data_IF_008773543056
#
_entry.id   IF_008773543056
#
_cell.length_a   1.000
_cell.length_b   1.000
_cell.length_c   1.000
_cell.angle_alpha   90.00
_cell.angle_beta   90.00
_cell.angle_gamma   90.00
#
_symmetry.space_group_name_H-M   'P 1'
#
loop_
_entity.id
_entity.type
_entity.pdbx_description
1 polymer ?
#
# COMPACT_ATOMS: atom_id res chain seq x y z
N UNK A 1 -1.60 2.52 6.43
CA UNK A 1 -0.58 1.95 6.39
C UNK A 1 0.30 2.20 5.42
N UNK A 2 1.21 2.54 5.34
CA UNK A 2 2.10 3.15 3.67
C UNK A 2 2.81 1.95 3.13
N UNK A 3 2.95 1.26 1.54
CA UNK A 3 3.99 0.09 1.32
C UNK A 3 4.81 0.98 0.48
N UNK A 4 5.69 1.12 0.31
CA UNK A 4 6.75 1.62 -0.82
C UNK A 4 8.00 0.77 -1.40
N UNK A 5 8.33 0.68 -2.67
CA UNK A 5 8.94 -0.55 -3.24
C UNK A 5 9.95 0.83 -4.35
N UNK A 6 11.06 -0.05 -4.78
CA UNK A 6 11.91 0.39 -5.72
C UNK A 6 11.72 0.02 -7.07
N UNK A 7 10.60 -1.17 -7.48
CA UNK A 7 10.30 -1.71 -8.44
C UNK A 7 9.11 -1.93 -8.16
N UNK A 8 8.48 -1.87 -9.85
CA UNK A 8 7.04 -2.23 -9.80
C UNK A 8 6.71 -3.59 -9.42
N UNK A 9 7.83 -4.86 -9.89
CA UNK A 9 7.46 -6.38 -9.70
C UNK A 9 8.05 -6.25 -8.19
N UNK A 10 8.71 -5.61 -7.39
CA UNK A 10 9.05 -6.00 -5.70
C UNK A 10 7.93 -5.29 -5.26
N UNK A 11 7.38 -4.08 -5.73
CA UNK A 11 6.13 -3.49 -5.25
C UNK A 11 4.60 -4.17 -4.92
N UNK A 12 4.54 -4.88 -6.08
CA UNK A 12 3.26 -6.38 -6.46
C UNK A 12 3.87 -7.26 -5.45
N UNK A 13 4.76 -7.60 -4.98
CA UNK A 13 5.11 -8.90 -4.22
C UNK A 13 4.75 -8.13 -2.75
N UNK A 14 5.08 -7.19 -2.10
CA UNK A 14 4.77 -6.39 -1.25
C UNK A 14 3.53 -6.06 -0.78
N UNK A 15 2.54 -5.50 -1.39
CA UNK A 15 0.99 -5.39 -1.63
C UNK A 15 0.32 -6.69 -2.20
N UNK A 16 0.74 -7.60 -1.99
CA UNK A 16 -0.29 -9.22 -2.28
C UNK A 16 0.62 -9.57 -0.57
N UNK A 17 1.73 -9.60 -0.01
CA UNK A 17 1.88 -9.79 1.12
C UNK A 17 1.36 -9.33 2.09
N UNK A 18 1.06 -7.84 1.93
CA UNK A 18 0.52 -7.30 3.33
C UNK A 18 -0.78 -7.26 3.31
N UNK A 19 -1.73 -7.70 1.90
CA UNK A 19 -2.90 -7.94 1.95
C UNK A 19 -3.32 -9.16 2.46
N UNK A 20 -2.38 -10.29 1.98
CA UNK A 20 -2.90 -11.44 2.72
C UNK A 20 -2.57 -11.92 4.06
N UNK A 21 -1.77 -10.86 4.61
CA UNK A 21 -1.64 -10.51 6.46
C UNK A 21 -2.64 -9.79 6.90
N UNK A 22 -3.38 -9.14 6.30
CA UNK A 22 -4.31 -8.61 6.41
C UNK A 22 -5.57 -9.30 6.63
N UNK A 23 -5.70 -9.66 5.85
CA UNK A 23 -6.74 -11.01 5.54
C UNK A 23 -6.56 -12.03 6.84
N UNK A 24 -5.25 -12.66 6.51
CA UNK A 24 -5.44 -13.50 7.81
C UNK A 24 -5.74 -12.75 9.31
N UNK A 25 -5.45 -11.83 9.15
CA UNK A 25 -5.76 -11.01 10.91
C UNK A 25 -7.05 -10.74 10.57
N UNK A 26 -8.06 -11.07 9.91
CA UNK A 26 -9.48 -10.45 9.61
C UNK A 26 -9.52 -8.80 9.47
N UNK A 27 -8.37 -8.20 9.03
CA UNK A 27 -8.47 -6.78 8.72
C UNK A 27 -8.77 -6.63 7.28
N UNK A 28 -9.75 -5.32 7.13
CA UNK A 28 -10.00 -5.07 6.08
C UNK A 28 -9.42 -3.71 5.60
N UNK A 29 -9.27 -3.64 4.16
CA UNK A 29 -9.23 -2.09 3.91
C UNK A 29 -10.15 -1.56 2.82
N UNK A 30 -10.58 0.11 3.02
CA UNK A 30 -11.70 0.04 2.61
C UNK A 30 -11.32 0.48 1.44
N UNK A 31 -12.02 0.28 0.22
CA UNK A 31 -11.51 0.65 -1.13
C UNK A 31 -11.66 2.06 -1.59
N UNK A 32 -12.91 2.87 -1.23
CA UNK A 32 -12.97 4.39 -1.11
C UNK A 32 -11.72 4.58 -0.30
N UNK A 33 -10.66 4.53 0.54
CA UNK A 33 -9.37 4.64 0.95
C UNK A 33 -8.38 3.95 0.74
N UNK A 34 -7.86 3.58 -0.23
CA UNK A 34 -7.31 2.63 -0.25
C UNK A 34 -6.34 3.05 -1.89
N UNK A 35 -5.39 3.57 -1.72
CA UNK A 35 -5.00 4.26 -3.42
C UNK A 35 -3.71 2.88 -3.63
N UNK A 36 -3.58 2.32 -4.65
CA UNK A 36 -2.53 1.25 -4.98
C UNK A 36 -1.56 1.32 -6.04
N UNK A 37 -0.56 1.25 -6.07
CA UNK A 37 0.29 1.77 -7.25
C UNK A 37 0.52 3.20 -7.61
N UNK A 38 0.14 3.85 -6.95
CA UNK A 38 0.52 5.33 -6.90
C UNK A 38 2.57 5.75 -6.92
N UNK A 39 2.56 7.10 -7.89
CA UNK A 39 4.12 7.42 -7.79
C UNK A 39 4.07 8.48 -6.79
N UNK A 40 3.25 8.39 -6.36
CA UNK A 40 2.59 9.67 -5.25
C UNK A 40 1.85 9.50 -4.22
N UNK A 41 1.84 10.13 -2.67
CA UNK A 41 1.01 10.01 -1.46
C UNK A 41 0.65 10.90 -0.20
N UNK A 42 0.07 11.27 -0.27
CA UNK A 42 -0.31 12.35 1.26
C UNK A 42 -0.49 11.14 2.16
N UNK A 43 0.41 11.24 3.44
CA UNK A 43 0.44 10.06 4.28
C UNK A 43 0.98 10.73 5.50
N UNK A 44 0.29 11.08 6.65
CA UNK A 44 0.52 11.57 8.10
C UNK A 44 0.64 12.92 7.81
N UNK A 45 -0.59 13.61 7.15
CA UNK A 45 0.15 15.15 6.86
C UNK A 45 1.20 15.66 5.53
N UNK A 46 1.99 14.69 5.50
CA UNK A 46 3.45 14.88 4.12
C UNK A 46 2.81 14.25 3.28
N UNK A 47 3.19 15.00 1.73
CA UNK A 47 3.31 14.90 0.73
C UNK A 47 4.64 14.10 0.20
N UNK A 48 4.45 12.60 -0.34
CA UNK A 48 5.59 12.05 -0.53
C UNK A 48 5.45 11.65 -2.12
N UNK A 49 6.45 11.70 -2.66
CA UNK A 49 6.61 11.59 -4.43
C UNK A 49 8.13 10.74 -4.49
N UNK A 50 8.23 9.88 -5.57
CA UNK A 50 9.29 9.35 -6.22
C UNK A 50 10.41 9.84 -6.38
#
# INVERSE_FOLDING_TARGET
>A
IIIWSQTLGEHERNVRAVLLALRNAHLFCSPKKTSLFNLEVDFLGHHISA
#
